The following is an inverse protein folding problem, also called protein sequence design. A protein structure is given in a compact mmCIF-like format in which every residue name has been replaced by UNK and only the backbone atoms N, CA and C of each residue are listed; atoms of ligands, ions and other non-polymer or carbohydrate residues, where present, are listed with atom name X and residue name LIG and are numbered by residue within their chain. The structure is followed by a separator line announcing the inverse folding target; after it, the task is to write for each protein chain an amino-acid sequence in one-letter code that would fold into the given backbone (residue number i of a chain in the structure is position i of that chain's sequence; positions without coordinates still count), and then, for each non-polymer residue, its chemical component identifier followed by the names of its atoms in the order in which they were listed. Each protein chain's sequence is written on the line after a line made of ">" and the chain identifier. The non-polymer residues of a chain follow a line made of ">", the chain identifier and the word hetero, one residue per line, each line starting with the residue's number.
data_IF_628113051306
#
_entry.id   IF_628113051306
#
_cell.length_a   1.000
_cell.length_b   1.000
_cell.length_c   1.000
_cell.angle_alpha   90.00
_cell.angle_beta   90.00
_cell.angle_gamma   90.00
#
_symmetry.space_group_name_H-M   'P 1'
#
loop_
_entity.id
_entity.type
_entity.pdbx_description
1 polymer ?
#
# COMPACT_ATOMS: atom_id res chain seq x y z
N UNK A 1 -5.36 25.71 -2.07
CA UNK A 1 -3.49 25.38 -1.75
C UNK A 1 -3.53 24.06 -2.29
N UNK A 2 -2.84 23.65 -2.78
CA UNK A 2 -1.22 24.00 -3.22
C UNK A 2 -1.35 22.49 -4.34
N UNK A 3 0.14 22.90 -4.97
CA UNK A 3 0.88 21.48 -5.16
C UNK A 3 0.70 20.69 -3.76
N UNK A 4 0.26 19.17 -3.92
CA UNK A 4 0.65 18.27 -2.56
C UNK A 4 2.25 18.66 -2.25
N UNK A 5 2.20 18.95 -0.95
CA UNK A 5 3.73 18.84 -0.35
C UNK A 5 4.13 17.82 -1.30
N UNK A 6 5.37 17.89 -1.92
CA UNK A 6 5.71 16.82 -2.45
C UNK A 6 6.39 15.61 -2.14
N UNK A 7 5.98 14.07 -2.47
CA UNK A 7 6.30 13.26 -1.22
C UNK A 7 8.17 13.52 -2.19
N UNK A 8 8.69 14.15 -1.25
CA UNK A 8 10.51 14.09 -1.44
C UNK A 8 11.26 13.21 -1.13
N UNK A 9 11.86 12.37 -1.62
CA UNK A 9 13.10 11.02 -1.50
C UNK A 9 14.04 11.28 -1.74
N UNK A 10 14.75 10.53 -2.04
CA UNK A 10 16.34 10.41 -2.26
C UNK A 10 16.18 9.27 -3.18
N UNK A 11 16.58 9.89 -4.85
CA UNK A 11 16.69 8.57 -6.17
C UNK A 11 17.78 8.50 -5.48
N UNK A 12 18.57 7.09 -6.62
CA UNK A 12 19.27 6.50 -6.78
C UNK A 12 19.36 6.62 -8.41
N UNK A 13 20.40 6.51 -9.24
CA UNK A 13 20.57 6.60 -9.93
C UNK A 13 21.04 4.85 -10.83
N UNK A 14 19.57 4.41 -11.18
CA UNK A 14 19.57 3.27 -12.20
C UNK A 14 20.24 3.28 -13.22
N UNK A 15 21.20 1.68 -13.70
CA UNK A 15 21.81 1.61 -15.04
C UNK A 15 20.81 0.64 -15.64
N UNK A 16 21.09 1.56 -16.81
CA UNK A 16 20.26 0.41 -17.93
C UNK A 16 18.99 1.02 -17.98
N UNK A 17 17.80 -0.11 -18.87
CA UNK A 17 16.73 0.26 -18.71
C UNK A 17 15.30 -0.34 -18.09
N UNK A 18 15.30 -0.61 -16.73
CA UNK A 18 14.65 -1.24 -15.93
C UNK A 18 12.91 -0.78 -16.42
N UNK A 19 12.87 0.45 -16.72
CA UNK A 19 11.33 0.93 -17.18
C UNK A 19 10.82 -0.10 -18.49
N UNK A 20 11.52 -0.33 -19.71
CA UNK A 20 11.23 -1.48 -20.52
C UNK A 20 11.91 -2.79 -20.41
N UNK A 21 12.38 -3.29 -19.23
CA UNK A 21 13.31 -4.36 -19.14
C UNK A 21 12.72 -5.23 -18.25
N UNK A 22 11.72 -5.98 -18.25
CA UNK A 22 11.39 -6.93 -17.29
C UNK A 22 12.81 -7.63 -16.03
N UNK A 23 13.40 -7.99 -16.86
CA UNK A 23 13.87 -9.37 -15.91
C UNK A 23 15.15 -8.34 -15.15
N UNK A 24 15.50 -7.13 -15.81
CA UNK A 24 16.35 -5.98 -15.27
C UNK A 24 15.76 -5.32 -13.88
N UNK A 25 14.40 -5.11 -14.50
CA UNK A 25 13.50 -4.55 -13.53
C UNK A 25 13.20 -5.96 -11.74
N UNK A 26 12.69 -6.92 -12.26
CA UNK A 26 12.81 -7.70 -11.24
C UNK A 26 14.28 -8.08 -10.56
N UNK A 27 15.31 -7.69 -11.16
CA UNK A 27 16.72 -7.71 -10.45
C UNK A 27 16.09 -6.42 -9.29
N UNK A 28 16.44 -5.54 -9.63
CA UNK A 28 16.05 -4.39 -9.11
C UNK A 28 15.17 -4.62 -7.73
N UNK A 29 14.10 -4.81 -8.17
CA UNK A 29 13.07 -5.35 -7.04
C UNK A 29 13.51 -6.55 -6.18
N UNK A 30 14.37 -7.40 -6.50
CA UNK A 30 14.88 -8.54 -5.80
C UNK A 30 15.65 -7.56 -4.97
N UNK A 31 16.53 -6.80 -5.24
CA UNK A 31 18.01 -6.33 -4.43
C UNK A 31 17.41 -5.11 -3.31
N UNK A 32 16.46 -3.79 -4.02
CA UNK A 32 16.11 -3.16 -3.30
C UNK A 32 14.72 -2.96 -2.67
N UNK A 33 14.06 -3.78 -3.32
CA UNK A 33 12.53 -4.64 -2.63
C UNK A 33 11.82 -2.99 -3.28
N UNK A 34 11.09 -2.97 -1.73
CA UNK A 34 9.14 -1.90 -2.76
C UNK A 34 10.33 -0.10 -2.73
N UNK A 35 11.71 -0.19 -2.32
CA UNK A 35 12.34 1.36 -2.41
C UNK A 35 12.02 1.84 -4.21
N UNK A 36 12.17 0.46 -4.52
CA UNK A 36 12.03 0.75 -6.17
C UNK A 36 10.16 0.01 -6.39
N UNK A 37 9.49 0.78 -7.77
CA UNK A 37 8.50 0.92 -8.23
C UNK A 37 8.20 1.45 -9.14
N UNK A 38 7.02 0.88 -10.18
CA UNK A 38 6.59 1.48 -11.13
C UNK A 38 5.60 2.80 -10.89
N UNK A 39 6.12 4.09 -11.08
CA UNK A 39 5.01 5.28 -11.50
C UNK A 39 4.41 5.42 -11.97
N UNK A 40 2.99 5.94 -11.50
CA UNK A 40 1.87 5.91 -12.49
C UNK A 40 2.12 6.88 -13.90
N UNK A 41 3.07 7.73 -13.93
CA UNK A 41 3.97 8.00 -15.72
C UNK A 41 5.01 7.10 -16.19
N UNK A 42 4.49 5.56 -15.76
CA UNK A 42 5.52 4.55 -16.35
C UNK A 42 6.80 4.39 -16.40
N UNK A 43 7.78 5.72 -14.96
CA UNK A 43 8.74 5.35 -14.90
C UNK A 43 9.02 4.10 -13.87
N UNK A 44 9.98 3.69 -13.99
CA UNK A 44 10.21 2.60 -12.81
C UNK A 44 11.89 3.66 -12.14
N UNK A 45 11.72 3.84 -11.18
CA UNK A 45 12.64 4.34 -10.22
C UNK A 45 12.92 3.22 -8.16
N UNK A 46 13.88 3.86 -8.11
CA UNK A 46 13.51 3.73 -6.63
C UNK A 46 14.04 4.67 -5.71
N UNK A 47 13.61 4.84 -4.82
CA UNK A 47 13.02 5.98 -3.59
C UNK A 47 13.54 5.73 -2.37
N UNK A 48 14.22 6.58 -1.54
CA UNK A 48 14.71 6.24 -0.55
C UNK A 48 14.28 7.41 0.85
N UNK A 49 13.88 6.94 1.88
CA UNK A 49 13.50 8.12 3.09
C UNK A 49 14.78 8.77 3.09
N UNK A 50 15.07 8.51 3.66
CA UNK A 50 16.96 9.15 4.14
C UNK A 50 18.19 8.67 3.10
N UNK A 51 19.08 9.97 3.03
CA UNK A 51 20.07 9.74 2.32
C UNK A 51 21.13 8.72 2.37
N UNK A 52 21.12 8.22 3.73
CA UNK A 52 22.51 7.32 3.71
C UNK A 52 22.07 5.79 3.13
N UNK A 53 20.61 5.74 3.26
CA UNK A 53 19.96 4.30 3.22
C UNK A 53 20.41 4.03 1.27
N UNK A 54 19.81 5.34 0.24
CA UNK A 54 20.05 5.71 -1.24
C UNK A 54 21.06 5.37 -1.47
N UNK A 55 22.41 6.21 -0.50
CA UNK A 55 24.00 5.78 -0.63
C UNK A 55 24.11 4.24 -0.58
N UNK A 56 23.98 3.76 0.60
CA UNK A 56 23.92 2.19 0.47
C UNK A 56 23.13 0.98 -0.26
N UNK A 57 22.41 1.88 -0.68
CA UNK A 57 21.70 0.88 -2.21
C UNK A 57 22.25 1.50 -3.46
N UNK A 58 22.55 2.57 -3.90
CA UNK A 58 23.73 3.17 -4.79
C UNK A 58 24.39 2.69 -5.06
N UNK A 59 25.42 2.09 -4.37
CA UNK A 59 26.44 1.35 -4.55
C UNK A 59 26.52 -0.05 -5.00
N UNK A 60 25.37 -0.94 -4.95
CA UNK A 60 24.92 -1.92 -5.54
C UNK A 60 24.51 -2.22 -7.57
N UNK A 61 24.06 -0.90 -7.25
CA UNK A 61 23.66 -0.69 -8.72
C UNK A 61 24.53 -0.93 -9.69
N UNK A 62 25.22 -1.29 -10.19
CA UNK A 62 26.09 -1.98 -10.79
C UNK A 62 26.19 -3.33 -10.75
N UNK A 63 25.96 -3.92 -9.74
CA UNK A 63 25.77 -5.02 -9.53
C UNK A 63 24.97 -5.98 -9.72
N UNK A 64 23.80 -5.17 -9.85
CA UNK A 64 22.51 -6.07 -10.04
C UNK A 64 22.16 -5.40 -11.26
N UNK A 65 22.72 -4.84 -12.38
CA UNK A 65 22.97 -4.31 -13.65
C UNK A 65 23.87 -5.57 -14.59
N UNK A 66 24.83 -6.24 -13.58
CA UNK A 66 25.52 -6.95 -14.19
C UNK A 66 26.88 -6.09 -15.05
N UNK A 67 27.07 -5.15 -14.86
CA UNK A 67 28.27 -4.13 -14.59
C UNK A 67 29.41 -4.79 -13.72
N UNK A 68 30.74 -4.10 -13.50
CA UNK A 68 31.87 -3.61 -12.28
C UNK A 68 31.51 -3.00 -11.18
N UNK A 69 31.65 -3.97 -10.28
CA UNK A 69 31.21 -3.30 -8.92
C UNK A 69 31.63 -2.51 -8.84
N UNK A 70 31.31 -1.37 -7.68
CA UNK A 70 31.59 -0.26 -7.09
C UNK A 70 32.63 -0.44 -6.40
N UNK A 71 33.58 0.23 -5.97
CA UNK A 71 34.49 0.02 -4.73
C UNK A 71 33.60 1.13 -3.44
N UNK A 72 33.23 -0.24 -2.17
CA UNK A 72 32.73 0.22 -1.27
C UNK A 72 33.40 0.76 -0.33
N UNK A 73 34.95 1.12 -0.24
CA UNK A 73 35.76 1.43 0.60
C UNK A 73 36.00 2.89 0.80
N UNK A 74 35.15 3.38 0.22
CA UNK A 74 35.34 5.36 0.03
C UNK A 74 34.57 5.99 1.17
N UNK A 75 34.82 7.09 1.03
CA UNK A 75 33.64 7.43 2.79
C UNK A 75 32.28 7.98 2.14
N UNK A 76 31.39 7.90 3.34
CA UNK A 76 30.25 8.08 3.43
C UNK A 76 29.54 9.53 2.57
N UNK A 77 28.44 9.32 2.40
CA UNK A 77 27.64 10.17 1.79
C UNK A 77 27.68 11.34 2.40
N UNK A 78 28.11 12.07 1.00
CA UNK A 78 28.52 13.48 1.20
C UNK A 78 26.93 14.36 0.96
N UNK A 79 26.68 15.53 1.62
CA UNK A 79 25.83 16.62 0.76
C UNK A 79 26.42 17.52 -0.14
N UNK A 80 26.09 17.52 -1.07
CA UNK A 80 26.97 18.31 -2.20
C UNK A 80 26.55 19.50 -2.13
N UNK A 81 27.29 20.67 -1.96
CA UNK A 81 27.14 22.16 -1.57
C UNK A 81 26.01 23.25 -2.05
N UNK A 82 25.02 23.69 -1.75
CA UNK A 82 24.16 24.35 -2.21
C UNK A 82 22.91 23.87 -2.93
N UNK A 83 22.60 22.19 -2.02
CA UNK A 83 21.49 21.27 -2.78
C UNK A 83 21.29 20.55 -2.00
N UNK A 84 19.94 20.05 -1.83
CA UNK A 84 19.55 18.93 -0.89
C UNK A 84 20.45 17.67 -1.45
N UNK A 85 20.57 17.38 -2.61
CA UNK A 85 21.33 16.15 -2.84
C UNK A 85 22.41 15.69 -2.26
N UNK A 86 22.83 14.36 -2.37
CA UNK A 86 24.01 14.18 -2.25
C UNK A 86 25.09 13.25 -2.76
N UNK A 87 26.23 12.54 -2.73
CA UNK A 87 27.28 11.96 -3.78
C UNK A 87 27.98 11.27 -3.02
N UNK A 88 28.43 10.01 -2.78
CA UNK A 88 29.23 8.75 -2.67
C UNK A 88 30.11 8.98 -3.60
N UNK A 89 31.62 9.03 -3.39
CA UNK A 89 32.55 8.38 -4.21
C UNK A 89 32.97 6.88 -3.88
N UNK A 90 32.79 6.45 -5.00
CA UNK A 90 33.06 4.95 -5.62
C UNK A 90 33.49 4.58 -6.33
N UNK A 91 35.22 5.15 -6.40
CA UNK A 91 36.12 4.74 -7.00
C UNK A 91 37.43 5.98 -6.63
N UNK A 92 38.94 5.64 -7.08
CA UNK A 92 39.81 6.33 -6.52
C UNK A 92 39.87 7.95 -7.26
N UNK A 93 39.20 8.14 -8.64
CA UNK A 93 39.02 9.34 -9.69
C UNK A 93 37.70 9.73 -8.85
N UNK A 94 37.72 10.95 -8.20
CA UNK A 94 36.70 12.26 -7.86
C UNK A 94 35.03 12.54 -8.80
N UNK A 95 35.94 11.84 -10.31
CA UNK A 95 34.99 12.25 -11.23
C UNK A 95 33.69 10.59 -10.94
N UNK A 96 34.11 9.29 -10.24
CA UNK A 96 33.66 8.11 -10.13
C UNK A 96 33.07 8.26 -8.93
N UNK A 97 31.57 9.13 -9.14
CA UNK A 97 30.92 8.88 -8.20
C UNK A 97 29.35 8.55 -8.01
N UNK A 98 28.30 8.07 -7.35
CA UNK A 98 27.16 8.52 -7.65
C UNK A 98 25.85 9.24 -7.27
N UNK A 99 25.34 9.96 -7.60
CA UNK A 99 24.27 10.89 -7.20
C UNK A 99 23.36 10.77 -6.84
N UNK A 100 22.74 11.16 -5.64
CA UNK A 100 21.76 10.73 -5.04
C UNK A 100 20.73 11.88 -5.11
N UNK A 101 19.41 12.11 -5.72
CA UNK A 101 18.91 13.23 -5.76
C UNK A 101 17.79 13.28 -4.98
N UNK A 102 18.03 14.57 -4.53
CA UNK A 102 16.40 14.48 -3.16
C UNK A 102 15.35 15.61 -4.27
N UNK A 103 14.48 14.87 -4.87
CA UNK A 103 13.35 15.22 -5.63
C UNK A 103 12.15 14.54 -5.32
N UNK A 104 10.51 15.03 -5.79
CA UNK A 104 9.64 14.50 -5.49
C UNK A 104 9.73 12.95 -6.45
N UNK A 105 8.99 12.23 -4.80
CA UNK A 105 9.06 10.80 -5.41
C UNK A 105 7.64 10.87 -5.83
N UNK A 106 7.20 10.15 -7.37
CA UNK A 106 6.06 10.19 -8.22
C UNK A 106 4.93 9.13 -7.41
N UNK A 107 3.97 9.25 -7.34
CA UNK A 107 2.54 8.27 -6.97
C UNK A 107 3.58 6.59 -7.64
N UNK A 108 3.43 5.88 -6.59
CA UNK A 108 3.07 4.79 -6.99
C UNK A 108 2.15 4.22 -8.06
N UNK A 109 2.30 3.49 -8.85
CA UNK A 109 0.98 2.93 -9.76
C UNK A 109 0.05 2.39 -8.81
N UNK A 110 -1.72 2.92 -8.96
CA UNK A 110 -2.31 1.98 -8.15
C UNK A 110 -2.86 0.74 -8.42
N UNK A 111 -2.37 0.76 -9.53
CA UNK A 111 -2.51 -1.14 -10.37
C UNK A 111 -1.86 -1.95 -9.55
N UNK A 112 -1.99 -2.93 -9.55
CA UNK A 112 -1.74 -4.57 -8.69
C UNK A 112 -1.41 -5.58 -9.92
N UNK A 113 0.07 -5.67 -10.02
CA UNK A 113 0.34 -6.48 -10.81
C UNK A 113 -0.75 -8.40 -10.17
N UNK A 114 -1.33 -8.87 -11.40
CA UNK A 114 -2.06 -9.93 -10.95
C UNK A 114 -2.03 -10.71 -12.08
N UNK A 115 -1.66 -12.12 -12.09
CA UNK A 115 -0.72 -13.11 -13.68
C UNK A 115 -0.11 -12.11 -14.54
N UNK A 116 0.70 -11.16 -13.50
CA UNK A 116 1.60 -10.83 -14.89
C UNK A 116 1.24 -9.49 -15.43
N UNK A 117 -0.45 -9.21 -15.38
CA UNK A 117 -0.94 -8.16 -15.85
C UNK A 117 -1.54 -6.68 -14.55
N UNK A 118 -0.90 -5.85 -14.94
CA UNK A 118 -1.57 -4.16 -14.69
C UNK A 118 -2.89 -4.52 -14.31
N UNK A 119 -3.42 -4.20 -12.95
CA UNK A 119 -4.95 -4.73 -12.52
C UNK A 119 -5.41 -3.35 -11.75
N UNK A 120 -6.25 -2.63 -12.25
CA UNK A 120 -7.19 -1.81 -11.19
C UNK A 120 -7.85 -2.19 -10.24
N UNK A 121 -7.62 -2.06 -8.94
CA UNK A 121 -8.66 -2.32 -7.90
C UNK A 121 -9.91 -1.61 -8.05
N UNK A 122 -10.75 -2.59 -8.32
CA UNK A 122 -12.17 -2.23 -8.31
C UNK A 122 -13.23 -3.45 -7.47
N UNK A 123 -13.25 -2.88 -5.88
CA UNK A 123 -13.61 -3.40 -5.03
C UNK A 123 -15.41 -3.26 -4.86
N UNK A 124 -15.80 -4.31 -4.04
CA UNK A 124 -17.63 -4.43 -4.02
C UNK A 124 -18.39 -3.12 -4.15
N UNK A 125 -18.05 -2.31 -3.37
CA UNK A 125 -18.42 -1.12 -3.66
C UNK A 125 -18.67 0.70 -4.72
N UNK A 126 -17.80 -0.40 -5.15
CA UNK A 126 -17.59 0.38 -7.06
C UNK A 126 -19.02 0.93 -7.27
N UNK A 127 -19.80 0.89 -7.71
CA UNK A 127 -21.18 1.38 -8.10
C UNK A 127 -21.50 2.09 -6.57
N UNK A 128 -21.28 2.67 -5.61
CA UNK A 128 -21.54 3.91 -4.59
C UNK A 128 -20.92 4.92 -5.12
N UNK A 129 -21.60 6.11 -4.89
CA UNK A 129 -21.75 7.07 -5.72
C UNK A 129 -20.28 7.82 -5.09
N UNK A 130 -19.26 8.27 -5.86
CA UNK A 130 -17.93 8.69 -5.41
C UNK A 130 -17.90 10.27 -4.90
N UNK A 131 -16.68 10.22 -3.85
CA UNK A 131 -17.16 11.47 -3.44
C UNK A 131 -16.27 12.76 -3.89
N UNK A 132 -16.66 13.69 -4.25
CA UNK A 132 -15.76 14.88 -5.11
C UNK A 132 -14.80 15.01 -5.01
N UNK A 133 -13.91 14.81 -3.85
CA UNK A 133 -12.35 15.25 -3.47
C UNK A 133 -11.67 13.52 -3.20
N UNK A 134 -11.67 13.07 -4.09
CA UNK A 134 -10.52 12.18 -4.40
C UNK A 134 -9.02 12.24 -4.49
N UNK A 135 -8.38 11.78 -3.38
CA UNK A 135 -7.04 12.23 -2.93
C UNK A 135 -6.20 10.90 -2.61
N UNK A 136 -4.53 10.97 -3.16
CA UNK A 136 -4.34 10.08 -2.52
C UNK A 136 -3.79 10.80 -0.99
N UNK A 137 -3.67 9.41 -0.38
CA UNK A 137 -3.57 9.60 1.09
C UNK A 137 -4.60 9.69 1.51
N UNK A 138 -5.72 10.04 0.99
CA UNK A 138 -7.28 10.16 1.62
C UNK A 138 -7.38 9.53 2.78
N UNK A 139 -8.39 9.38 3.63
CA UNK A 139 -9.21 8.14 4.25
C UNK A 139 -10.66 8.38 4.17
N UNK A 140 -11.27 7.52 4.52
CA UNK A 140 -12.96 7.04 4.28
C UNK A 140 -13.26 7.69 5.80
N UNK A 141 -12.93 8.52 6.03
CA UNK A 141 -13.61 9.56 7.30
C UNK A 141 -14.29 10.84 7.00
N UNK A 142 -14.22 10.85 5.64
CA UNK A 142 -14.59 12.34 5.32
C UNK A 142 -16.13 11.96 4.63
N UNK A 143 -16.99 13.04 4.94
CA UNK A 143 -18.90 13.14 5.07
C UNK A 143 -18.84 12.67 3.56
N UNK A 144 -19.72 11.54 2.89
CA UNK A 144 -20.01 10.75 1.68
C UNK A 144 -21.33 11.47 1.15
N UNK A 145 -21.54 12.50 1.43
CA UNK A 145 -22.76 13.24 1.02
C UNK A 145 -23.86 12.55 1.27
N UNK A 146 -24.07 11.53 1.89
CA UNK A 146 -25.61 10.82 2.09
C UNK A 146 -25.64 11.17 3.97
N UNK A 147 -27.51 10.49 3.84
CA UNK A 147 -27.83 11.31 5.08
C UNK A 147 -28.27 10.24 5.97
N UNK A 148 -27.85 9.54 7.15
CA UNK A 148 -28.02 9.00 8.01
C UNK A 148 -29.48 8.85 8.30
N UNK A 149 -30.16 7.72 9.54
CA UNK A 149 -31.35 7.67 9.94
C UNK A 149 -31.72 8.50 10.86
N UNK A 150 -30.76 9.39 11.38
CA UNK A 150 -31.07 10.56 12.16
C UNK A 150 -31.37 11.44 11.85
N UNK A 151 -30.66 12.40 10.11
CA UNK A 151 -31.15 13.18 9.85
C UNK A 151 -29.68 14.05 9.51
N UNK A 152 -28.77 13.46 10.10
CA UNK A 152 -27.14 13.72 10.17
C UNK A 152 -26.48 13.48 8.38
N UNK A 153 -25.61 14.04 8.54
CA UNK A 153 -24.74 13.63 7.32
C UNK A 153 -23.72 12.46 7.44
N UNK A 154 -23.68 11.75 6.68
CA UNK A 154 -23.43 10.09 7.32
C UNK A 154 -21.58 10.28 6.69
N UNK A 155 -20.61 9.70 7.55
CA UNK A 155 -18.90 9.70 7.02
C UNK A 155 -19.33 8.32 5.77
N UNK A 156 -18.34 8.33 5.24
CA UNK A 156 -18.09 7.44 3.76
C UNK A 156 -17.70 6.01 4.63
N UNK A 157 -17.01 5.81 5.51
CA UNK A 157 -16.79 4.50 6.43
C UNK A 157 -18.26 3.68 7.08
N UNK A 158 -19.32 5.00 7.96
CA UNK A 158 -20.50 4.67 8.44
C UNK A 158 -21.06 3.96 6.98
N UNK A 159 -21.22 4.69 5.87
CA UNK A 159 -22.60 4.14 4.83
C UNK A 159 -21.98 3.45 3.98
N UNK A 160 -20.28 2.98 4.00
CA UNK A 160 -19.77 1.35 3.49
C UNK A 160 -20.28 0.76 4.16
N UNK A 161 -20.03 0.55 5.41
CA UNK A 161 -20.11 -0.84 6.17
C UNK A 161 -22.04 -0.75 6.74
N UNK A 162 -22.81 0.42 6.41
CA UNK A 162 -23.96 0.53 6.02
C UNK A 162 -24.62 -0.17 4.82
N UNK A 163 -24.41 0.05 3.97
CA UNK A 163 -24.42 -0.65 2.48
C UNK A 163 -23.75 -2.15 2.41
N UNK A 164 -22.83 -3.07 3.35
CA UNK A 164 -22.65 -3.85 3.73
C UNK A 164 -23.87 -4.78 4.55
N UNK A 165 -23.90 -4.13 5.26
CA UNK A 165 -24.99 -4.72 6.25
C UNK A 165 -26.17 -5.19 5.41
N UNK A 166 -26.88 -3.78 4.88
CA UNK A 166 -27.87 -3.94 4.16
C UNK A 166 -28.12 -5.01 2.97
N UNK A 167 -26.92 -5.48 2.09
CA UNK A 167 -27.07 -6.28 1.27
C UNK A 167 -27.03 -7.52 1.32
N UNK A 168 -26.68 -8.13 2.81
CA UNK A 168 -26.88 -8.76 3.53
C UNK A 168 -27.92 -9.45 4.52
N UNK A 169 -28.73 -8.52 4.36
CA UNK A 169 -30.23 -8.21 5.88
C UNK A 169 -30.85 -9.58 4.74
N UNK A 170 -31.00 -10.83 5.36
CA UNK A 170 -31.74 -12.13 5.54
C UNK A 170 -30.70 -13.09 4.96
N UNK A 171 -29.20 -13.27 4.79
CA UNK A 171 -28.40 -13.94 5.21
C UNK A 171 -28.60 -14.86 6.87
N UNK A 172 -28.21 -16.16 6.96
CA UNK A 172 -28.64 -16.97 8.23
C UNK A 172 -28.18 -15.98 9.62
N UNK A 173 -27.98 -14.79 9.74
CA UNK A 173 -27.62 -13.85 10.83
C UNK A 173 -28.54 -12.65 10.26
N UNK A 174 -29.83 -12.05 10.75
CA UNK A 174 -30.37 -10.91 10.17
C UNK A 174 -29.72 -9.39 10.30
N UNK A 175 -28.96 -8.68 9.51
CA UNK A 175 -28.16 -7.66 10.06
C UNK A 175 -27.17 -7.72 9.81
N UNK A 176 -25.84 -8.49 10.25
CA UNK A 176 -24.90 -8.68 9.79
C UNK A 176 -24.19 -8.28 8.77
N UNK A 177 -22.84 -7.59 9.38
CA UNK A 177 -21.54 -6.94 8.74
C UNK A 177 -20.68 -8.31 8.29
N UNK A 178 -20.82 -8.43 7.01
CA UNK A 178 -19.46 -9.51 6.51
C UNK A 178 -18.29 -8.90 5.93
N UNK A 179 -17.76 -9.94 5.84
CA UNK A 179 -16.25 -9.57 5.29
C UNK A 179 -15.97 -9.87 4.07
N UNK A 180 -15.74 -8.68 3.42
CA UNK A 180 -15.54 -8.90 1.51
C UNK A 180 -14.12 -9.50 1.02
N UNK A 181 -13.69 -10.19 2.68
CA UNK A 181 -12.44 -10.75 1.87
C UNK A 181 -12.83 -12.70 2.71
N UNK A 182 -13.68 -12.64 3.03
CA UNK A 182 -14.14 -14.01 3.75
C UNK A 182 -13.38 -15.29 3.02
N UNK A 183 -13.07 -16.28 4.06
CA UNK A 183 -11.87 -17.17 3.74
C UNK A 183 -10.46 -17.04 3.20
N UNK A 184 -10.33 -15.31 3.27
CA UNK A 184 -8.52 -15.38 3.07
C UNK A 184 -7.91 -15.35 4.07
N UNK A 185 -6.48 -15.94 3.93
CA UNK A 185 -6.04 -16.73 4.38
C UNK A 185 -4.54 -16.31 5.27
N UNK A 186 -3.81 -15.80 6.21
CA UNK A 186 -3.09 -14.92 6.48
C UNK A 186 -2.43 -16.24 7.87
N UNK A 187 -0.91 -15.78 7.86
CA UNK A 187 -0.32 -16.03 8.93
C UNK A 187 0.28 -15.01 9.68
N UNK A 188 0.22 -15.56 11.20
CA UNK A 188 0.76 -14.22 12.10
C UNK A 188 1.61 -15.32 13.07
N UNK A 189 2.85 -14.54 13.83
CA UNK A 189 3.98 -15.10 14.46
C UNK A 189 3.18 -14.57 16.28
N UNK A 190 2.81 -15.79 16.77
CA UNK A 190 2.69 -15.63 18.10
C UNK A 190 3.92 -16.27 19.11
N UNK A 191 3.79 -15.97 20.23
CA UNK A 191 4.67 -16.96 21.10
C UNK A 191 3.84 -18.10 21.33
N UNK A 192 4.07 -19.66 21.59
CA UNK A 192 3.18 -20.55 22.24
C UNK A 192 3.69 -20.81 24.04
N UNK A 193 2.85 -21.48 24.29
CA UNK A 193 3.12 -21.51 25.51
C UNK A 193 4.65 -21.83 26.72
N UNK A 194 5.35 -22.12 24.87
CA UNK A 194 7.07 -22.45 25.61
C UNK A 194 7.90 -21.02 25.47
N UNK A 195 7.15 -19.87 25.06
CA UNK A 195 7.82 -19.00 24.45
C UNK A 195 8.70 -18.80 23.16
N UNK A 196 7.95 -19.81 22.51
CA UNK A 196 8.61 -20.02 21.08
C UNK A 196 7.81 -19.19 19.95
N UNK A 197 8.40 -18.58 19.13
CA UNK A 197 8.10 -18.29 17.59
C UNK A 197 7.65 -19.38 17.00
N UNK A 198 5.96 -19.09 17.20
CA UNK A 198 5.45 -19.96 16.26
C UNK A 198 4.63 -19.18 15.46
N UNK A 199 4.23 -20.21 13.59
CA UNK A 199 3.69 -19.33 12.65
C UNK A 199 2.02 -19.87 13.46
N UNK A 200 1.14 -19.04 13.38
CA UNK A 200 -0.32 -19.66 13.28
C UNK A 200 -1.24 -19.20 11.85
N UNK A 201 -1.69 -19.81 11.60
CA UNK A 201 -2.79 -19.32 9.82
C UNK A 201 -4.31 -19.32 11.15
N UNK A 202 -4.72 -17.87 10.41
CA UNK A 202 -5.70 -17.20 10.80
C UNK A 202 -6.81 -17.33 9.40
N UNK A 203 -7.82 -17.26 9.13
CA UNK A 203 -8.67 -17.43 8.55
C UNK A 203 -9.64 -16.19 8.66
N UNK A 204 -9.91 -15.58 7.58
CA UNK A 204 -10.92 -14.20 7.84
C UNK A 204 -12.34 -14.85 7.74
N UNK A 205 -13.27 -14.41 8.94
CA UNK A 205 -14.17 -15.14 8.87
C UNK A 205 -15.39 -14.04 8.08
N UNK A 206 -16.40 -14.60 8.10
CA UNK A 206 -18.08 -14.46 7.14
C UNK A 206 -18.13 -13.34 7.96
N UNK A 207 -18.81 -13.67 9.08
CA UNK A 207 -19.43 -12.69 9.71
C UNK A 207 -18.27 -11.95 10.84
N UNK A 208 -18.83 -10.53 10.98
CA UNK A 208 -17.77 -9.61 11.35
C UNK A 208 -18.12 -8.75 12.53
N UNK A 209 -18.03 -8.35 13.74
CA UNK A 209 -18.56 -7.79 14.87
C UNK A 209 -18.73 -5.88 14.63
N UNK A 210 -20.20 -5.62 14.28
CA UNK A 210 -20.49 -4.14 14.16
C UNK A 210 -19.67 -3.00 15.21
N UNK A 211 -18.54 -2.36 14.40
CA UNK A 211 -18.08 -0.80 15.59
C UNK A 211 -18.69 -0.58 16.22
N UNK A 212 -20.02 -0.72 16.48
CA UNK A 212 -21.13 0.34 16.72
C UNK A 212 -21.89 -0.76 18.53
N UNK A 213 -21.72 -2.01 17.90
CA UNK A 213 -21.87 -2.89 19.25
C UNK A 213 -21.34 -4.14 19.98
N UNK A 214 -20.50 -3.75 21.14
CA UNK A 214 -19.52 -4.75 21.77
C UNK A 214 -20.01 -5.11 22.70
N UNK A 215 -21.57 -5.82 22.59
CA UNK A 215 -22.02 -6.99 22.66
C UNK A 215 -21.12 -8.56 22.92
N UNK A 216 -20.74 -9.28 24.16
CA UNK A 216 -20.38 -10.28 24.28
C UNK A 216 -20.78 -11.59 22.98
N UNK A 217 -20.47 -12.17 22.89
CA UNK A 217 -18.56 -12.65 22.46
C UNK A 217 -18.54 -11.26 21.58
N UNK A 218 -16.94 -10.86 22.28
CA UNK A 218 -16.45 -9.74 21.48
C UNK A 218 -14.78 -10.17 21.66
N UNK A 219 -14.51 -10.51 20.40
CA UNK A 219 -13.04 -9.86 19.96
C UNK A 219 -13.03 -9.12 19.26
N UNK A 220 -11.75 -8.48 19.49
CA UNK A 220 -11.30 -7.05 19.17
C UNK A 220 -10.58 -6.75 17.76
N UNK A 221 -10.16 -8.00 17.32
CA UNK A 221 -9.69 -8.47 15.70
C UNK A 221 -10.72 -8.70 14.72
N UNK A 222 -12.04 -9.31 15.02
CA UNK A 222 -13.06 -9.17 14.50
C UNK A 222 -14.22 -8.28 14.12
N UNK A 223 -13.75 -7.37 14.72
CA UNK A 223 -14.28 -5.89 14.64
C UNK A 223 -14.49 -5.37 13.27
N UNK A 224 -15.79 -5.01 12.49
CA UNK A 224 -15.27 -4.53 10.90
C UNK A 224 -15.02 -3.22 10.77
N UNK A 225 -13.84 -3.54 9.82
CA UNK A 225 -13.31 -1.86 9.04
C UNK A 225 -13.44 -1.56 7.78
N UNK A 226 -13.17 -0.66 7.59
CA UNK A 226 -13.20 -0.44 6.07
C UNK A 226 -11.76 -0.13 5.63
N UNK A 227 -11.02 -1.32 4.72
CA UNK A 227 -9.66 -1.43 4.22
C UNK A 227 -9.46 -0.33 2.88
N UNK A 228 -8.17 0.29 3.00
CA UNK A 228 -7.96 0.75 1.93
C UNK A 228 -7.49 -0.52 0.67
N UNK A 229 -7.69 -0.98 -0.20
CA UNK A 229 -6.78 -2.28 -0.73
C UNK A 229 -5.48 -1.76 -1.05
N UNK A 230 -5.59 -0.89 -1.89
CA UNK A 230 -3.94 -0.12 -2.09
C UNK A 230 -4.02 1.09 -0.94
N UNK A 231 -3.09 0.85 -0.12
CA UNK A 231 -3.16 1.32 1.19
C UNK A 231 -3.16 3.22 0.84
N UNK A 232 -3.56 4.22 1.91
CA UNK A 232 -3.63 5.49 1.72
C UNK A 232 -1.78 6.13 1.84
N UNK A 233 -0.98 5.36 2.06
CA UNK A 233 0.36 5.33 2.17
C UNK A 233 1.25 4.14 1.53
N UNK A 234 2.44 4.38 0.40
CA UNK A 234 3.06 3.32 0.29
C UNK A 234 4.61 3.12 1.40
N UNK A 235 5.09 2.19 1.07
CA UNK A 235 6.38 1.92 1.75
C UNK A 235 7.15 3.10 2.02
N UNK A 236 7.27 3.86 1.46
CA UNK A 236 7.88 5.36 1.57
C UNK A 236 7.29 5.96 2.72
N UNK A 237 6.03 5.87 2.60
CA UNK A 237 5.35 6.77 3.44
C UNK A 237 4.62 8.37 2.72
N UNK A 238 4.35 8.06 1.15
CA UNK A 238 4.04 9.00 0.47
C UNK A 238 2.46 8.76 0.14
N UNK A 239 1.91 9.57 -0.15
CA UNK A 239 0.53 9.53 -0.36
C UNK A 239 0.34 8.36 -1.61
N UNK A 240 -0.63 7.05 -1.86
CA UNK A 240 -0.64 6.49 -2.85
C UNK A 240 -2.05 5.87 -2.74
N UNK A 241 -2.91 5.25 -2.11
CA UNK A 241 -4.24 4.63 -2.47
C UNK A 241 -5.28 6.03 -2.12
N UNK A 242 -6.15 5.71 -2.74
CA UNK A 242 -7.29 7.29 -2.60
C UNK A 242 -8.54 6.42 -2.22
N UNK A 243 -9.05 7.39 -1.73
CA UNK A 243 -10.67 6.77 -0.68
C UNK A 243 -11.66 6.91 -1.47
N UNK A 244 -11.32 6.18 -2.50
CA UNK A 244 -12.22 5.82 -3.79
C UNK A 244 -13.48 4.83 -3.14
N UNK A 245 -14.36 4.49 -3.47
CA UNK A 245 -15.40 3.75 -2.71
C UNK A 245 -14.65 2.23 -3.94
N UNK A 246 -14.31 2.59 -5.53
CA UNK A 246 -13.56 1.56 -5.87
C UNK A 246 -12.67 0.63 -4.78
N UNK A 247 -11.63 1.51 -3.86
CA UNK A 247 -10.80 0.87 -3.30
C UNK A 247 -11.09 0.52 -1.98
N UNK A 248 -12.45 0.52 -1.43
CA UNK A 248 -12.95 0.16 -0.76
C UNK A 248 -12.95 -1.39 -0.80
N UNK A 249 -13.08 -2.41 0.62
CA UNK A 249 -13.17 -3.28 1.61
C UNK A 249 -13.75 -3.50 2.89
N UNK A 250 -14.48 -4.31 3.18
CA UNK A 250 -14.99 -4.42 4.62
C UNK A 250 -14.40 -5.64 5.01
N UNK A 251 -13.37 -5.96 6.32
CA UNK A 251 -12.96 -6.70 6.50
C UNK A 251 -12.61 -6.61 8.36
N UNK A 252 -12.04 -7.78 8.58
CA UNK A 252 -11.71 -7.34 9.81
C UNK A 252 -10.66 -6.95 10.49
N UNK A 253 -10.50 -5.80 11.97
CA UNK A 253 -9.50 -5.10 12.27
C UNK A 253 -8.16 -6.53 11.97
N UNK A 254 -8.32 -7.87 12.49
CA UNK A 254 -7.20 -8.53 12.42
C UNK A 254 -6.22 -8.35 11.12
N UNK A 255 -7.40 -8.81 9.88
CA UNK A 255 -6.70 -8.97 8.44
C UNK A 255 -6.12 -7.40 8.40
N UNK A 256 -7.18 -6.47 8.50
CA UNK A 256 -6.97 -4.80 8.23
C UNK A 256 -5.48 -4.64 8.68
N UNK A 257 -5.30 -4.86 10.00
CA UNK A 257 -3.58 -4.52 10.78
C UNK A 257 -2.76 -5.64 10.05
N UNK A 258 -3.06 -6.74 9.22
CA UNK A 258 -1.89 -7.51 8.69
C UNK A 258 -1.79 -7.16 7.43
N UNK A 259 -2.19 -6.72 6.68
CA UNK A 259 -2.35 -5.76 5.23
C UNK A 259 -1.70 -4.17 5.26
N UNK A 260 -1.74 -3.55 6.65
CA UNK A 260 -1.70 -2.10 6.70
C UNK A 260 0.12 -2.08 6.44
N UNK A 261 -0.17 -1.05 5.29
CA UNK A 261 0.90 -0.70 4.44
C UNK A 261 2.22 -1.80 3.38
N UNK A 262 0.88 -2.71 3.27
CA UNK A 262 1.93 -3.52 2.47
C UNK A 262 1.25 -3.39 1.27
N UNK A 263 2.18 -3.77 -0.21
CA UNK A 263 1.25 -3.58 -1.11
C UNK A 263 0.14 -4.84 -1.29
N UNK A 264 -1.08 -4.50 -2.26
CA UNK A 264 -1.92 -5.38 -2.06
C UNK A 264 -1.89 -6.85 -2.58
N UNK A 265 -1.52 -8.07 -1.79
CA UNK A 265 -1.55 -9.76 -2.53
C UNK A 265 -2.60 -9.43 -3.49
N UNK A 266 -1.67 -10.31 -4.55
CA UNK A 266 -2.66 -10.66 -5.62
C UNK A 266 -3.76 -10.94 -5.88
N UNK A 267 -4.03 -12.02 -4.50
CA UNK A 267 -5.78 -12.88 -4.36
C UNK A 267 -6.32 -11.81 -3.28
N UNK A 268 -5.99 -10.78 -2.86
CA UNK A 268 -6.62 -9.65 -2.30
C UNK A 268 -7.82 -9.10 -3.86
N UNK A 269 -6.83 -9.07 -4.45
CA UNK A 269 -7.04 -7.96 -5.61
C UNK A 269 -7.81 -8.78 -6.21
N UNK A 270 -7.62 -9.98 -6.99
CA UNK A 270 -8.69 -10.97 -7.21
C UNK A 270 -9.88 -11.54 -7.08
N UNK A 271 -10.15 -11.27 -5.43
CA UNK A 271 -11.14 -11.91 -5.20
C UNK A 271 -11.58 -10.74 -5.09
N UNK A 272 -12.04 -9.45 -4.53
CA UNK A 272 -12.47 -8.53 -4.58
C UNK A 272 -12.99 -7.85 -5.94
N UNK A 273 -12.05 -7.48 -6.60
CA UNK A 273 -12.87 -7.60 -8.13
C UNK A 273 -13.76 -8.65 -8.87
N UNK A 274 -13.58 -9.61 -8.20
CA UNK A 274 -14.61 -11.10 -8.60
C UNK A 274 -16.20 -10.90 -8.01
N UNK A 275 -16.14 -10.14 -6.96
CA UNK A 275 -16.85 -9.67 -6.27
C UNK A 275 -18.28 -8.95 -6.73
N UNK A 276 -18.79 -9.94 -6.21
CA UNK A 276 -20.63 -8.96 -6.45
C UNK A 276 -20.55 -7.58 -5.89
N UNK A 277 -21.16 -6.71 -6.52
CA UNK A 277 -21.25 -5.16 -6.62
C UNK A 277 -22.13 -5.07 -5.39
N UNK A 278 -22.12 -4.30 -4.21
CA UNK A 278 -23.04 -3.86 -3.34
C UNK A 278 -24.00 -2.58 -4.07
N UNK A 279 -25.19 -2.41 -4.21
CA UNK A 279 -26.04 -0.92 -4.28
C UNK A 279 -26.49 -0.54 -3.49
N UNK A 280 -27.18 0.18 -3.09
CA UNK A 280 -27.78 1.05 -1.99
C UNK A 280 -28.49 0.80 -1.69
#
# INVERSE_FOLDING_TARGET
>A
MSIEDACMRYRIQLMGNPSMDLALREQYIAAFGDACYLSEGGAFNCFYETPQEACDAGVLVPEVFGAAAYDKNYPACKPIPGTENYFRQVGPDPAIHIVIYYEPAPRQTPLVEVDGVPTEVSGPYRNLPELKDLWPGNNFYCNSGMVGENGDGLRQREWILQVNRDAHKGDAGVGEIHSDLAGFKWTFTVMNENCEKVTVEYEEPLVLHDPKNRKPPFHPDLVAEVHHVVPMTDKRNCPWGTNSNKNAAVISRGLNRWLSNKNPPEEEVKRLNAAPVYTP
#
